data_IF_475044479058
#
_entry.id   IF_475044479058
#
_cell.length_a   1.000
_cell.length_b   1.000
_cell.length_c   1.000
_cell.angle_alpha   90.00
_cell.angle_beta   90.00
_cell.angle_gamma   90.00
#
_symmetry.space_group_name_H-M   'P 1'
#
loop_
_entity.id
_entity.type
_entity.pdbx_description
1 polymer ?
#
# COMPACT_ATOMS: atom_id res chain seq x y z
N UNK A 1 -29.68 10.89 17.87
CA UNK A 1 -28.39 11.17 17.09
C UNK A 1 -27.43 11.77 18.42
N UNK A 2 -25.96 11.09 18.56
CA UNK A 2 -25.92 11.89 19.58
C UNK A 2 -24.71 12.77 19.21
N UNK A 3 -24.60 14.19 20.05
CA UNK A 3 -24.00 15.34 19.85
C UNK A 3 -22.14 14.94 19.55
N UNK A 4 -21.51 14.93 18.65
CA UNK A 4 -19.78 15.06 18.97
C UNK A 4 -19.32 15.75 19.99
N UNK A 5 -19.93 16.55 21.09
CA UNK A 5 -19.62 17.08 22.44
C UNK A 5 -19.96 16.48 23.21
N UNK A 6 -20.37 14.73 23.33
CA UNK A 6 -20.74 13.96 23.93
C UNK A 6 -18.99 13.16 24.31
N UNK A 7 -18.86 12.80 22.90
CA UNK A 7 -17.51 12.11 22.59
C UNK A 7 -16.00 12.43 23.51
N UNK A 8 -15.88 12.46 24.61
CA UNK A 8 -15.07 12.09 25.58
C UNK A 8 -13.58 11.76 24.45
N UNK A 9 -12.69 12.74 24.19
CA UNK A 9 -11.43 12.59 22.77
C UNK A 9 -10.53 11.75 23.70
N UNK A 10 -10.69 11.62 24.69
CA UNK A 10 -9.97 10.80 25.67
C UNK A 10 -10.11 9.57 26.56
N UNK A 11 -11.41 9.47 26.04
CA UNK A 11 -12.24 8.61 26.75
C UNK A 11 -11.99 6.96 26.45
N UNK A 12 -11.14 6.40 25.48
CA UNK A 12 -10.75 4.93 25.31
C UNK A 12 -9.60 5.10 24.47
N UNK A 13 -8.33 5.37 25.59
CA UNK A 13 -6.83 5.02 25.06
C UNK A 13 -6.94 3.92 24.75
N UNK A 14 -7.27 3.22 23.06
CA UNK A 14 -6.81 2.10 22.50
C UNK A 14 -5.38 1.54 23.29
N UNK A 15 -5.44 0.26 24.10
CA UNK A 15 -4.06 -0.13 24.34
C UNK A 15 -3.07 -0.23 23.43
N UNK A 16 -2.09 0.56 23.68
CA UNK A 16 -1.37 0.53 22.80
C UNK A 16 -1.23 -0.96 22.10
N UNK A 17 -0.89 -1.55 20.48
CA UNK A 17 -0.67 -2.80 20.39
C UNK A 17 0.75 -2.93 21.22
N UNK A 18 0.98 -4.55 21.63
CA UNK A 18 1.79 -4.93 21.34
C UNK A 18 3.48 -5.05 20.26
N UNK A 19 4.04 -5.78 20.79
CA UNK A 19 5.03 -5.38 19.01
C UNK A 19 4.99 -6.55 18.48
N UNK A 20 4.40 -7.50 18.63
CA UNK A 20 3.66 -8.87 17.86
C UNK A 20 2.39 -8.07 16.74
N UNK A 21 1.64 -7.31 17.43
CA UNK A 21 0.51 -7.05 16.67
C UNK A 21 0.75 -5.44 16.01
N UNK A 22 1.42 -5.07 16.12
CA UNK A 22 2.38 -3.74 15.62
C UNK A 22 3.26 -4.26 14.63
N UNK A 23 4.03 -5.36 14.33
CA UNK A 23 4.69 -6.02 13.51
C UNK A 23 3.70 -6.64 12.34
N UNK A 24 2.63 -7.43 13.09
CA UNK A 24 1.43 -7.70 12.24
C UNK A 24 0.43 -6.73 11.43
N UNK A 25 0.65 -5.82 11.84
CA UNK A 25 -0.27 -4.33 11.36
C UNK A 25 1.05 -3.74 10.42
N UNK A 26 1.95 -3.97 10.48
CA UNK A 26 2.88 -3.38 9.90
C UNK A 26 3.21 -4.43 7.80
N UNK A 27 2.86 -5.43 8.48
CA UNK A 27 3.04 -6.73 7.43
C UNK A 27 1.95 -6.63 6.37
N UNK A 28 0.77 -6.63 7.26
CA UNK A 28 -0.51 -6.14 6.47
C UNK A 28 -0.35 -4.71 5.56
N UNK A 29 0.09 -3.78 6.33
CA UNK A 29 -0.25 -2.53 5.48
C UNK A 29 0.76 -2.62 4.05
N UNK A 30 2.23 -3.14 4.74
CA UNK A 30 2.71 -3.05 3.45
C UNK A 30 2.19 -4.29 2.22
N UNK A 31 1.67 -5.42 2.78
CA UNK A 31 1.25 -5.81 1.80
C UNK A 31 0.01 -5.74 0.95
N UNK A 32 -1.01 -4.56 1.71
CA UNK A 32 -2.07 -4.11 1.03
C UNK A 32 -1.30 -2.82 -0.36
N UNK A 33 -0.57 -2.48 0.20
CA UNK A 33 0.82 -1.20 -0.74
C UNK A 33 1.17 -1.95 -1.56
N UNK A 34 1.35 -2.99 -1.65
CA UNK A 34 2.18 -4.02 -3.05
C UNK A 34 1.21 -4.44 -3.66
N UNK A 35 -0.27 -4.88 -2.85
CA UNK A 35 -1.33 -5.32 -4.13
C UNK A 35 -1.73 -4.13 -4.79
N UNK A 36 -1.99 -2.59 -3.87
CA UNK A 36 -2.97 -1.71 -4.70
C UNK A 36 -1.71 -1.28 -5.72
N UNK A 37 -0.28 -1.08 -5.91
CA UNK A 37 0.26 -1.20 -6.45
C UNK A 37 0.75 -1.78 -7.70
N UNK A 38 0.75 -3.21 -7.54
CA UNK A 38 0.41 -3.89 -8.49
C UNK A 38 -0.86 -3.78 -9.40
N UNK A 39 -1.98 -3.56 -9.05
CA UNK A 39 -3.34 -3.36 -9.29
C UNK A 39 -3.05 -2.46 -11.01
N UNK A 40 -2.49 -0.60 -9.71
CA UNK A 40 -1.99 0.69 -10.62
C UNK A 40 -1.43 0.40 -11.83
N UNK A 41 -0.28 -0.78 -11.87
CA UNK A 41 1.08 -0.44 -12.51
C UNK A 41 0.04 -1.66 -14.01
N UNK A 42 -0.65 -2.58 -13.29
CA UNK A 42 -1.72 -3.35 -14.23
C UNK A 42 -2.21 -2.28 -15.13
N UNK A 43 -3.08 -2.25 -14.33
CA UNK A 43 -3.91 -0.74 -15.62
C UNK A 43 -3.17 -0.09 -16.16
N UNK A 44 -2.42 0.97 -15.80
CA UNK A 44 -0.98 1.69 -16.59
C UNK A 44 -0.76 0.82 -18.11
N UNK A 45 -0.34 -0.16 -17.64
CA UNK A 45 -0.02 -1.29 -19.09
C UNK A 45 -1.32 -1.35 -20.01
N UNK A 46 -2.49 -1.54 -19.56
CA UNK A 46 -3.48 -2.01 -20.07
C UNK A 46 -4.48 -0.82 -20.72
N UNK A 47 -3.67 0.30 -20.54
CA UNK A 47 -3.91 1.90 -21.21
C UNK A 47 -2.82 2.15 -21.99
N UNK A 48 -1.39 1.33 -22.26
CA UNK A 48 -0.38 1.48 -22.81
C UNK A 48 0.36 2.99 -22.24
N UNK A 49 0.13 3.01 -21.12
CA UNK A 49 0.94 3.76 -20.82
C UNK A 49 2.19 3.13 -20.18
N UNK A 50 3.15 2.99 -20.39
CA UNK A 50 4.11 2.08 -20.13
C UNK A 50 5.46 2.98 -19.56
N UNK A 51 5.50 4.26 -19.46
CA UNK A 51 6.08 4.93 -19.79
C UNK A 51 6.14 5.30 -17.88
N UNK A 52 5.01 5.60 -17.92
CA UNK A 52 4.31 6.36 -16.79
C UNK A 52 4.15 4.64 -15.48
N UNK A 53 3.54 4.05 -16.27
CA UNK A 53 3.83 2.78 -15.17
C UNK A 53 5.27 2.10 -14.79
N UNK A 54 6.20 2.43 -15.90
CA UNK A 54 7.92 2.35 -15.30
C UNK A 54 8.22 3.19 -14.50
N UNK A 55 7.95 4.94 -14.24
CA UNK A 55 8.67 5.71 -13.50
C UNK A 55 7.54 5.40 -12.14
N UNK A 56 6.00 5.02 -12.00
CA UNK A 56 5.68 4.91 -11.06
C UNK A 56 6.21 3.67 -10.20
N UNK A 57 6.23 2.69 -11.05
CA UNK A 57 7.32 1.24 -9.87
C UNK A 57 8.85 1.77 -9.32
N UNK A 58 9.62 2.49 -10.07
CA UNK A 58 11.11 3.19 -9.77
C UNK A 58 10.60 3.62 -8.55
N UNK A 59 9.80 4.72 -8.55
CA UNK A 59 9.33 5.67 -7.51
C UNK A 59 8.94 5.08 -6.08
N UNK A 60 8.22 3.52 -6.49
CA UNK A 60 7.76 2.63 -5.23
C UNK A 60 8.64 1.72 -5.36
N UNK A 61 9.57 1.53 -5.31
CA UNK A 61 10.88 0.56 -5.35
C UNK A 61 10.08 -0.69 -4.02
N UNK A 62 9.47 -0.14 -2.90
CA UNK A 62 8.98 -0.82 -1.66
C UNK A 62 8.01 -1.79 -2.11
N UNK A 63 7.18 -1.42 -3.91
CA UNK A 63 5.75 -2.74 -3.69
C UNK A 63 6.68 -3.71 -4.39
N UNK A 64 8.45 -3.94 -5.06
CA UNK A 64 8.81 -5.43 -5.63
C UNK A 64 8.64 -5.67 -6.60
N UNK A 65 8.05 -4.44 -7.61
CA UNK A 65 7.57 -4.47 -9.02
C UNK A 65 8.37 -4.25 -10.17
N UNK A 66 8.68 -4.15 -11.40
CA UNK A 66 8.78 -3.83 -12.44
C UNK A 66 8.20 -3.84 -13.49
N UNK A 67 8.29 -2.90 -14.55
CA UNK A 67 7.71 -3.57 -15.91
C UNK A 67 8.75 -3.78 -16.60
N UNK A 68 9.06 -4.60 -17.60
CA UNK A 68 9.59 -5.52 -18.26
C UNK A 68 8.70 -6.11 -20.11
N UNK A 69 8.70 -5.71 -20.81
CA UNK A 69 8.45 -5.90 -21.70
C UNK A 69 6.69 -5.38 -21.71
N UNK A 70 6.43 -4.61 -21.23
CA UNK A 70 5.05 -3.94 -20.94
C UNK A 70 4.16 -4.47 -20.12
N UNK A 71 4.97 -5.74 -19.52
CA UNK A 71 4.05 -6.77 -18.65
C UNK A 71 5.07 -6.30 -16.92
N UNK A 72 3.95 -6.35 -16.22
CA UNK A 72 4.22 -6.05 -14.71
C UNK A 72 4.87 -7.32 -14.03
N UNK A 73 6.35 -7.29 -13.70
CA UNK A 73 7.01 -8.46 -13.22
C UNK A 73 7.58 -8.45 -11.89
N UNK A 74 7.61 -8.84 -10.86
CA UNK A 74 8.24 -9.00 -9.79
C UNK A 74 9.87 -9.14 -9.84
N UNK A 75 10.51 -8.05 -8.85
CA UNK A 75 11.56 -7.22 -9.09
C UNK A 75 12.13 -8.59 -7.90
N UNK A 76 13.48 -9.08 -8.98
CA UNK A 76 14.44 -10.18 -8.38
C UNK A 76 15.66 -9.68 -8.11
N UNK A 77 16.04 -8.77 -6.79
CA UNK A 77 16.97 -8.37 -6.12
C UNK A 77 18.15 -9.31 -6.18
#
# INVERSE_FOLDING_TARGET
MKRISEINPLGEERPNPDEETREKLRRSRLQRERDAGYQKLVELCNLGEYDMAKQLANRHFNWGYEIVDRIVMERID
#
